data_IF_893205542134
#
_entry.id   IF_893205542134
#
_cell.length_a   1.000
_cell.length_b   1.000
_cell.length_c   1.000
_cell.angle_alpha   90.00
_cell.angle_beta   90.00
_cell.angle_gamma   90.00
#
_symmetry.space_group_name_H-M   'P 1'
#
loop_
_entity.id
_entity.type
_entity.pdbx_description
1 polymer ?
#
# COMPACT_ATOMS: atom_id res chain seq x y z
N UNK A 1 13.37 -63.44 -2.05
CA UNK A 1 13.99 -63.94 -0.93
C UNK A 1 15.39 -63.51 -0.86
N UNK A 2 15.58 -63.17 -0.25
CA UNK A 2 17.27 -62.46 -0.16
C UNK A 2 18.29 -63.96 -0.55
N UNK A 3 19.64 -63.33 -0.59
CA UNK A 3 20.44 -64.14 -0.92
C UNK A 3 21.98 -63.73 -0.73
N UNK A 4 22.48 -64.18 0.42
CA UNK A 4 23.91 -63.58 0.37
C UNK A 4 23.98 -62.12 1.33
N UNK A 5 22.29 -61.88 1.58
CA UNK A 5 22.10 -60.66 1.77
C UNK A 5 22.24 -59.00 0.97
N UNK A 6 22.45 -59.54 -0.46
CA UNK A 6 23.10 -58.79 -1.13
C UNK A 6 22.60 -58.73 -2.40
N UNK A 7 21.81 -59.67 -3.16
CA UNK A 7 20.73 -60.43 -3.80
C UNK A 7 19.48 -60.83 -3.61
N UNK A 8 18.85 -60.22 -4.51
CA UNK A 8 17.18 -60.98 -4.07
C UNK A 8 16.65 -61.53 -5.99
N UNK A 9 15.72 -62.72 -5.35
CA UNK A 9 15.29 -64.23 -6.53
C UNK A 9 13.83 -63.71 -6.15
N UNK A 10 13.38 -63.73 -7.13
CA UNK A 10 11.71 -63.45 -7.64
C UNK A 10 11.75 -65.01 -7.20
N UNK A 11 9.46 -65.25 -7.06
CA UNK A 11 9.08 -66.20 -6.92
C UNK A 11 9.21 -67.56 -8.11
N UNK A 12 9.68 -66.83 -9.23
CA UNK A 12 9.99 -67.98 -10.31
C UNK A 12 11.66 -68.36 -10.21
N UNK A 13 12.79 -68.27 -9.41
CA UNK A 13 13.94 -68.58 -9.10
C UNK A 13 14.51 -67.39 -10.25
N UNK A 14 14.49 -66.57 -10.63
CA UNK A 14 15.07 -65.31 -11.17
C UNK A 14 15.90 -64.49 -10.25
N UNK A 15 16.74 -64.11 -10.69
CA UNK A 15 17.30 -62.70 -9.94
C UNK A 15 17.09 -61.75 -10.37
N UNK A 16 16.32 -60.67 -9.84
CA UNK A 16 16.11 -59.08 -9.93
C UNK A 16 17.25 -58.31 -10.21
N UNK A 17 17.58 -57.63 -11.39
CA UNK A 17 18.29 -56.53 -11.99
C UNK A 17 17.17 -55.43 -13.00
N UNK A 18 18.05 -54.05 -12.55
CA UNK A 18 17.25 -53.12 -12.82
C UNK A 18 16.13 -52.41 -12.38
N UNK A 19 15.68 -53.59 -11.00
CA UNK A 19 14.42 -53.70 -10.76
C UNK A 19 14.19 -53.16 -8.91
N UNK A 20 12.96 -53.02 -8.49
CA UNK A 20 13.18 -52.47 -7.52
C UNK A 20 11.97 -53.29 -6.98
N UNK A 21 11.81 -53.74 -5.36
CA UNK A 21 11.45 -54.80 -4.63
C UNK A 21 11.00 -53.71 -3.26
N UNK A 22 10.02 -54.11 -2.75
CA UNK A 22 9.24 -53.65 -1.40
C UNK A 22 9.29 -55.39 -0.16
N UNK A 23 10.28 -55.01 0.07
CA UNK A 23 10.66 -56.90 1.24
C UNK A 23 10.81 -55.87 2.57
N UNK A 24 11.11 -56.87 3.77
CA UNK A 24 11.80 -56.97 4.59
C UNK A 24 12.91 -57.81 4.54
N UNK A 25 13.97 -57.00 4.95
CA UNK A 25 15.20 -58.12 4.97
C UNK A 25 15.64 -58.87 5.69
N UNK A 26 15.98 -60.10 5.14
CA UNK A 26 16.61 -61.27 5.93
C UNK A 26 17.02 -61.33 7.28
N UNK A 27 17.50 -60.34 7.83
CA UNK A 27 17.80 -59.92 9.55
C UNK A 27 16.96 -59.70 10.39
N UNK A 28 16.07 -58.89 9.92
CA UNK A 28 14.93 -58.01 10.64
C UNK A 28 13.68 -58.47 10.81
N UNK A 29 13.04 -59.82 9.68
CA UNK A 29 12.20 -60.73 9.62
C UNK A 29 12.19 -61.07 11.29
N UNK A 30 13.01 -61.78 12.03
CA UNK A 30 12.78 -62.17 13.11
C UNK A 30 12.52 -61.26 14.84
N UNK A 31 12.56 -59.51 13.95
CA UNK A 31 12.29 -58.70 15.14
C UNK A 31 10.98 -58.33 15.06
N UNK A 32 10.61 -58.41 16.35
CA UNK A 32 9.09 -58.17 16.03
C UNK A 32 8.90 -56.69 16.05
N UNK A 33 9.77 -56.02 16.52
CA UNK A 33 9.78 -54.26 17.24
C UNK A 33 10.42 -53.66 15.88
N UNK A 34 10.82 -54.36 14.92
CA UNK A 34 11.22 -53.40 13.31
C UNK A 34 10.32 -53.35 12.50
N UNK A 35 10.43 -52.04 11.84
CA UNK A 35 9.39 -51.40 10.59
C UNK A 35 9.60 -51.61 9.57
N UNK A 36 8.81 -53.18 9.29
CA UNK A 36 8.17 -53.44 7.95
C UNK A 36 9.28 -53.73 6.50
N UNK A 37 8.57 -53.37 5.62
CA UNK A 37 9.04 -53.53 4.53
C UNK A 37 9.51 -52.33 3.67
N UNK A 38 10.72 -52.46 3.68
CA UNK A 38 11.53 -50.72 2.83
C UNK A 38 11.34 -51.18 1.42
N UNK A 39 12.05 -49.97 0.67
CA UNK A 39 12.17 -50.34 -1.12
C UNK A 39 13.93 -50.40 -0.94
N UNK A 40 14.06 -51.33 -1.95
CA UNK A 40 15.38 -51.81 -2.29
C UNK A 40 15.88 -51.68 -4.38
N UNK A 41 16.57 -51.19 -4.38
CA UNK A 41 17.18 -51.70 -5.98
C UNK A 41 18.32 -52.15 -6.28
N UNK A 42 17.83 -53.08 -7.03
CA UNK A 42 19.33 -54.21 -7.44
C UNK A 42 19.11 -53.80 -9.08
N UNK A 43 21.05 -53.50 -8.50
CA UNK A 43 21.64 -52.88 -10.23
C UNK A 43 21.59 -54.08 -11.13
N UNK A 44 22.34 -52.98 -12.64
CA UNK A 44 21.99 -54.29 -13.48
C UNK A 44 23.19 -55.62 -13.91
N UNK A 45 23.70 -56.10 -12.52
CA UNK A 45 24.67 -57.16 -11.92
C UNK A 45 23.42 -58.32 -10.82
N UNK A 46 22.42 -57.73 -10.69
CA UNK A 46 21.84 -57.78 -9.65
C UNK A 46 22.29 -57.61 -8.13
N UNK A 47 23.33 -57.08 -8.42
CA UNK A 47 23.55 -56.61 -6.72
C UNK A 47 22.86 -55.64 -6.01
N UNK A 48 22.39 -55.45 -4.78
CA UNK A 48 21.10 -54.41 -3.98
C UNK A 48 22.26 -53.45 -4.02
N UNK A 49 21.92 -52.04 -4.14
CA UNK A 49 22.10 -50.39 -4.34
C UNK A 49 22.83 -50.30 -2.82
N UNK A 50 23.80 -49.87 -2.46
CA UNK A 50 23.58 -49.33 -1.09
C UNK A 50 25.26 -48.10 -1.63
N UNK A 51 24.60 -47.14 -1.72
CA UNK A 51 25.54 -45.54 -2.02
C UNK A 51 24.11 -44.58 -1.58
N UNK A 52 25.05 -43.15 -0.80
CA UNK A 52 24.59 -42.12 -0.86
C UNK A 52 23.74 -41.80 -1.40
N UNK A 53 23.87 -41.61 -2.77
CA UNK A 53 22.75 -41.41 -4.13
C UNK A 53 22.90 -42.11 -4.82
N UNK A 54 22.00 -42.14 -6.00
CA UNK A 54 22.19 -43.37 -6.98
C UNK A 54 20.91 -42.69 -8.19
N UNK A 55 21.70 -42.29 -9.58
CA UNK A 55 20.14 -41.90 -10.44
C UNK A 55 19.75 -43.58 -11.18
N UNK A 56 18.18 -43.50 -11.28
CA UNK A 56 17.63 -44.52 -12.04
C UNK A 56 16.53 -43.93 -12.39
N UNK A 57 16.55 -44.46 -13.62
CA UNK A 57 15.68 -43.62 -14.70
C UNK A 57 15.45 -42.19 -14.74
N UNK A 58 16.27 -41.82 -14.59
CA UNK A 58 16.35 -39.79 -14.70
C UNK A 58 16.18 -39.41 -13.38
N UNK A 59 15.58 -39.73 -12.05
CA UNK A 59 15.79 -39.54 -10.84
C UNK A 59 16.70 -40.20 -10.31
N UNK A 60 17.00 -38.72 -9.15
CA UNK A 60 18.02 -39.09 -7.89
C UNK A 60 16.86 -40.06 -6.49
N UNK A 61 17.89 -41.38 -6.11
CA UNK A 61 17.45 -41.56 -4.70
C UNK A 61 18.32 -41.68 -4.07
N UNK A 62 18.38 -41.97 -2.66
CA UNK A 62 19.21 -42.10 -1.89
C UNK A 62 19.29 -43.21 -0.59
N UNK A 63 20.38 -44.09 -0.57
CA UNK A 63 20.17 -45.57 -0.09
C UNK A 63 21.05 -45.38 0.93
N UNK A 64 20.63 -45.96 2.15
CA UNK A 64 21.53 -46.04 3.71
C UNK A 64 22.47 -47.18 3.36
N UNK A 65 23.00 -47.54 4.53
CA UNK A 65 24.25 -48.66 4.11
C UNK A 65 23.66 -50.10 3.86
N UNK A 66 22.60 -50.19 5.18
CA UNK A 66 21.15 -51.49 4.23
C UNK A 66 20.96 -51.56 3.04
N UNK A 67 20.72 -50.13 2.01
CA UNK A 67 20.54 -50.20 0.69
C UNK A 67 18.57 -50.40 0.66
N UNK A 68 18.30 -49.97 2.13
CA UNK A 68 17.10 -49.06 2.19
C UNK A 68 17.21 -47.93 1.53
N UNK A 69 16.07 -47.34 0.88
CA UNK A 69 15.79 -46.58 -0.03
C UNK A 69 14.98 -45.15 0.72
N UNK A 70 15.78 -44.13 1.26
CA UNK A 70 15.61 -42.87 1.68
C UNK A 70 14.38 -42.02 1.21
N UNK A 71 13.40 -41.79 2.28
CA UNK A 71 12.62 -40.96 1.23
C UNK A 71 11.87 -39.46 2.57
N UNK A 72 11.62 -38.77 2.80
CA UNK A 72 11.13 -37.59 3.13
C UNK A 72 12.22 -36.40 3.28
N UNK A 73 12.48 -35.68 4.28
CA UNK A 73 13.84 -35.03 4.86
C UNK A 73 14.92 -35.53 5.00
N UNK A 74 16.10 -34.95 4.23
CA UNK A 74 17.40 -35.88 4.45
C UNK A 74 18.32 -34.45 4.51
N UNK A 75 19.19 -34.90 5.33
CA UNK A 75 20.40 -34.13 5.43
C UNK A 75 21.84 -34.63 5.26
N UNK A 76 22.70 -34.05 4.21
CA UNK A 76 23.84 -34.48 4.18
C UNK A 76 24.63 -33.90 3.82
N UNK A 77 25.86 -33.82 4.00
CA UNK A 77 27.16 -32.61 4.63
C UNK A 77 26.39 -31.15 4.94
N UNK A 78 25.67 -30.74 5.94
CA UNK A 78 24.37 -29.56 5.95
C UNK A 78 24.25 -29.04 4.60
N UNK A 79 23.67 -29.74 3.42
CA UNK A 79 22.43 -29.61 2.46
C UNK A 79 21.18 -30.57 2.80
N UNK A 80 20.14 -29.52 2.69
CA UNK A 80 19.36 -30.54 3.08
C UNK A 80 18.34 -30.75 1.83
N UNK A 81 17.75 -31.56 1.72
CA UNK A 81 17.12 -32.50 0.62
C UNK A 81 15.73 -32.36 1.06
N UNK A 82 14.62 -32.80 -0.12
CA UNK A 82 13.49 -33.80 -0.21
C UNK A 82 13.26 -34.89 -0.90
N UNK A 83 13.25 -36.02 -0.41
CA UNK A 83 13.06 -37.52 -1.24
C UNK A 83 11.77 -37.92 -1.48
N UNK A 84 10.85 -37.30 -1.39
CA UNK A 84 9.50 -37.36 -1.53
C UNK A 84 9.24 -38.47 -0.82
N UNK A 85 7.59 -38.89 -1.06
CA UNK A 85 7.11 -39.92 0.18
C UNK A 85 8.07 -41.17 0.11
N UNK A 86 7.18 -42.13 1.09
CA UNK A 86 8.12 -43.53 1.54
C UNK A 86 8.44 -44.65 -0.25
N UNK A 87 6.58 -44.47 -0.97
CA UNK A 87 6.64 -45.06 -2.18
C UNK A 87 7.47 -44.13 -3.36
N UNK A 88 7.70 -42.73 -3.34
CA UNK A 88 8.18 -42.39 -4.03
C UNK A 88 10.46 -42.37 -4.32
N UNK A 89 10.67 -42.07 -3.14
CA UNK A 89 12.07 -41.89 -2.96
C UNK A 89 13.07 -41.20 -3.54
N UNK A 90 12.29 -40.26 -4.70
CA UNK A 90 13.51 -39.56 -5.03
C UNK A 90 13.76 -38.06 -5.10
N UNK A 91 14.52 -37.42 -5.38
CA UNK A 91 15.07 -36.23 -4.74
C UNK A 91 14.48 -34.97 -5.86
N UNK A 92 13.52 -34.07 -4.90
CA UNK A 92 13.14 -32.86 -5.93
C UNK A 92 13.92 -32.08 -6.43
N UNK A 93 14.09 -31.67 -7.15
CA UNK A 93 14.60 -30.81 -8.45
C UNK A 93 14.20 -29.35 -9.01
N UNK A 94 14.54 -28.49 -9.22
CA UNK A 94 14.25 -27.68 -9.64
C UNK A 94 12.48 -27.33 -9.43
N UNK A 95 12.29 -27.21 -8.06
CA UNK A 95 10.57 -27.22 -7.96
C UNK A 95 10.33 -26.62 -6.51
N UNK A 96 9.37 -25.81 -6.55
CA UNK A 96 8.59 -25.50 -4.94
C UNK A 96 7.60 -26.61 -4.26
N UNK A 97 7.51 -26.82 -2.82
CA UNK A 97 7.00 -28.20 -2.52
C UNK A 97 6.68 -27.01 -1.31
N UNK A 98 4.98 -27.45 -0.80
CA UNK A 98 4.51 -27.28 0.11
C UNK A 98 4.51 -28.43 1.01
N UNK A 99 5.29 -28.26 2.22
CA UNK A 99 5.97 -29.53 3.09
C UNK A 99 5.66 -29.08 4.59
N UNK A 100 5.45 -30.18 5.36
CA UNK A 100 5.53 -29.69 7.12
C UNK A 100 6.95 -29.83 7.10
N UNK A 101 6.96 -29.15 8.47
CA UNK A 101 8.46 -28.89 8.63
C UNK A 101 9.28 -29.98 8.68
N UNK A 102 10.45 -30.23 9.06
CA UNK A 102 11.61 -31.30 9.62
C UNK A 102 11.56 -31.62 11.02
N UNK A 103 10.87 -32.73 11.31
CA UNK A 103 11.50 -33.41 12.53
C UNK A 103 9.90 -33.36 13.65
N UNK A 104 8.54 -32.93 12.54
CA UNK A 104 7.86 -32.97 13.47
C UNK A 104 6.78 -34.75 13.52
N UNK A 105 7.65 -35.54 12.95
CA UNK A 105 6.89 -36.84 12.64
C UNK A 105 7.20 -37.52 14.03
N UNK A 106 5.91 -37.44 14.66
CA UNK A 106 5.86 -38.41 16.10
C UNK A 106 6.90 -38.98 16.92
N UNK A 107 6.85 -37.85 17.90
CA UNK A 107 6.99 -38.62 19.38
C UNK A 107 7.71 -39.24 19.37
N UNK A 108 9.32 -39.26 18.82
CA UNK A 108 10.29 -40.46 19.40
C UNK A 108 11.55 -39.51 19.20
N UNK A 109 11.87 -39.68 20.40
CA UNK A 109 13.15 -38.52 20.61
C UNK A 109 14.49 -38.91 20.16
N UNK A 110 14.29 -39.84 19.17
CA UNK A 110 15.81 -40.20 18.30
C UNK A 110 15.54 -40.15 17.19
N UNK A 111 14.64 -39.22 16.24
CA UNK A 111 14.54 -38.48 14.68
C UNK A 111 15.54 -37.53 14.92
N UNK A 112 16.88 -37.56 14.15
CA UNK A 112 18.09 -35.87 13.97
C UNK A 112 17.17 -34.84 13.47
N UNK A 113 16.79 -33.73 14.24
CA UNK A 113 16.45 -32.49 13.71
C UNK A 113 17.39 -31.94 12.36
N UNK A 114 16.61 -31.98 11.14
CA UNK A 114 17.39 -31.75 9.82
C UNK A 114 17.47 -30.58 10.13
N UNK A 115 16.42 -29.51 10.71
CA UNK A 115 16.55 -27.73 10.78
C UNK A 115 16.68 -27.42 12.02
N UNK A 116 16.89 -26.76 12.99
CA UNK A 116 16.88 -25.83 14.23
C UNK A 116 15.57 -25.76 14.50
N UNK A 117 14.30 -25.61 13.46
CA UNK A 117 12.87 -25.47 13.89
C UNK A 117 11.98 -26.29 14.67
N UNK A 118 12.93 -26.82 15.42
CA UNK A 118 12.06 -27.93 16.24
C UNK A 118 11.92 -27.51 17.73
N UNK A 119 10.89 -27.36 18.15
CA UNK A 119 10.25 -27.39 19.55
C UNK A 119 10.04 -26.55 20.09
N UNK A 120 11.55 -25.18 19.67
CA UNK A 120 11.57 -24.36 20.70
C UNK A 120 11.50 -23.15 19.58
N UNK A 121 11.68 -23.06 18.38
CA UNK A 121 11.69 -22.25 17.34
C UNK A 121 10.37 -21.96 16.62
N UNK A 122 10.48 -20.77 16.59
CA UNK A 122 9.04 -20.19 15.99
C UNK A 122 8.56 -20.36 14.04
N UNK A 123 9.07 -21.42 13.62
CA UNK A 123 8.47 -21.70 12.17
C UNK A 123 7.09 -22.25 12.03
N UNK A 124 6.35 -21.88 11.32
CA UNK A 124 4.98 -22.16 10.89
C UNK A 124 5.13 -24.07 10.44
N UNK A 125 4.16 -24.76 10.85
CA UNK A 125 4.47 -26.11 10.93
C UNK A 125 4.38 -26.46 9.60
N UNK A 126 3.89 -26.00 8.30
CA UNK A 126 4.00 -26.18 6.73
C UNK A 126 4.49 -24.74 6.21
N UNK A 127 4.96 -24.90 4.89
CA UNK A 127 5.19 -24.02 4.06
C UNK A 127 6.02 -24.22 3.03
N UNK A 128 5.92 -23.09 2.54
CA UNK A 128 6.84 -23.07 0.71
C UNK A 128 8.43 -23.27 0.98
N UNK A 129 8.91 -24.28 -0.05
CA UNK A 129 10.24 -24.57 0.41
C UNK A 129 10.78 -24.53 -1.47
N UNK A 130 11.72 -23.82 -1.51
CA UNK A 130 12.52 -23.84 -3.12
C UNK A 130 13.40 -24.76 -3.16
N UNK A 131 13.36 -26.09 -3.69
CA UNK A 131 14.45 -26.77 -4.27
C UNK A 131 15.32 -26.84 -5.64
N UNK A 132 16.58 -26.33 -5.41
CA UNK A 132 17.25 -25.91 -6.82
C UNK A 132 17.47 -26.69 -7.47
N UNK A 133 18.46 -26.59 -8.69
CA UNK A 133 18.72 -27.99 -10.00
C UNK A 133 19.83 -28.62 -9.15
N UNK A 134 20.31 -28.37 -8.40
CA UNK A 134 20.77 -29.94 -7.52
C UNK A 134 20.24 -30.73 -6.81
N UNK A 135 18.92 -30.19 -6.11
CA UNK A 135 17.92 -30.80 -5.59
C UNK A 135 17.97 -30.01 -4.26
N UNK A 136 19.03 -29.36 -3.76
CA UNK A 136 19.54 -28.83 -2.19
C UNK A 136 18.25 -27.88 -1.90
N UNK A 137 17.71 -27.96 -0.94
CA UNK A 137 16.44 -26.31 -0.46
C UNK A 137 17.56 -25.09 -0.30
N UNK A 138 16.73 -24.37 -0.73
CA UNK A 138 17.11 -23.12 -0.50
C UNK A 138 17.20 -22.39 1.55
N UNK A 139 17.90 -22.60 1.97
CA UNK A 139 18.30 -22.20 3.29
C UNK A 139 18.99 -20.86 3.98
N UNK A 140 18.70 -19.99 3.54
CA UNK A 140 19.24 -18.74 3.54
C UNK A 140 17.97 -17.43 3.31
N UNK A 141 18.07 -16.82 4.80
CA UNK A 141 17.01 -15.23 4.99
C UNK A 141 17.28 -14.71 3.44
N UNK A 142 16.36 -13.68 3.22
CA UNK A 142 15.86 -12.58 2.57
C UNK A 142 15.50 -13.23 0.86
N UNK A 143 15.97 -11.68 0.12
CA UNK A 143 15.69 -12.03 -1.27
C UNK A 143 16.09 -12.88 -2.42
N UNK A 144 15.20 -14.01 -3.04
CA UNK A 144 15.74 -15.08 -3.52
C UNK A 144 15.47 -14.39 -5.31
N UNK A 145 15.80 -14.75 -6.20
CA UNK A 145 15.20 -14.90 -7.17
C UNK A 145 14.79 -16.70 -8.18
N UNK A 146 14.17 -16.58 -7.78
CA UNK A 146 13.04 -18.12 -8.72
C UNK A 146 12.41 -18.18 -10.08
N UNK A 147 12.94 -18.62 -10.80
CA UNK A 147 12.46 -18.28 -12.15
C UNK A 147 11.66 -17.29 -12.84
N UNK A 148 12.43 -16.11 -12.51
CA UNK A 148 12.56 -14.77 -13.17
C UNK A 148 11.56 -14.19 -12.09
N UNK A 149 10.82 -14.17 -10.72
CA UNK A 149 10.66 -13.54 -9.86
C UNK A 149 11.25 -13.45 -9.11
N UNK A 150 10.89 -12.64 -8.06
CA UNK A 150 11.47 -12.55 -6.50
C UNK A 150 10.67 -13.00 -5.32
N UNK A 151 11.42 -13.94 -4.42
CA UNK A 151 10.69 -14.42 -3.15
C UNK A 151 11.61 -13.79 -2.17
N UNK A 152 10.22 -13.63 -0.73
CA UNK A 152 11.37 -13.70 0.84
C UNK A 152 11.44 -15.03 1.12
N UNK A 153 12.52 -15.00 2.20
CA UNK A 153 12.40 -16.40 2.82
C UNK A 153 13.14 -15.48 3.92
N UNK A 154 12.72 -16.11 5.19
CA UNK A 154 13.25 -16.70 6.85
C UNK A 154 14.08 -17.76 6.72
N UNK A 155 15.12 -17.67 7.82
CA UNK A 155 16.37 -18.41 7.55
C UNK A 155 16.27 -19.82 8.04
N UNK A 156 14.91 -20.63 7.61
CA UNK A 156 14.54 -21.78 7.97
C UNK A 156 14.50 -22.17 6.25
N UNK A 157 14.14 -21.22 5.44
CA UNK A 157 14.61 -21.53 4.18
C UNK A 157 12.63 -21.75 3.13
N UNK A 158 11.81 -21.09 4.82
CA UNK A 158 10.49 -21.03 4.44
C UNK A 158 10.14 -19.94 4.01
N UNK A 159 9.10 -19.85 2.45
CA UNK A 159 8.93 -18.44 1.84
C UNK A 159 7.61 -18.04 2.74
N UNK A 160 8.47 -16.80 2.82
CA UNK A 160 7.61 -15.31 3.14
C UNK A 160 6.63 -14.78 2.30
N UNK A 161 5.26 -14.64 2.61
CA UNK A 161 3.88 -14.07 1.58
C UNK A 161 3.59 -12.60 2.38
N UNK A 162 2.60 -12.00 1.52
CA UNK A 162 1.75 -10.79 2.12
C UNK A 162 2.51 -9.69 2.71
N UNK A 163 2.37 -8.97 3.78
CA UNK A 163 2.89 -7.85 4.52
C UNK A 163 4.01 -8.79 5.13
N UNK A 164 5.34 -7.80 5.00
CA UNK A 164 6.51 -8.52 5.11
C UNK A 164 7.10 -7.18 6.13
N UNK A 165 7.52 -7.61 7.60
CA UNK A 165 8.35 -6.34 8.11
C UNK A 165 9.34 -6.30 7.67
N UNK A 166 9.93 -5.51 6.62
CA UNK A 166 11.67 -6.02 6.33
C UNK A 166 12.98 -5.43 7.73
N UNK A 167 12.16 -4.68 8.58
CA UNK A 167 13.36 -4.78 9.63
C UNK A 167 13.44 -6.23 10.30
N UNK A 168 12.40 -6.57 10.67
CA UNK A 168 12.64 -8.37 11.08
C UNK A 168 13.18 -8.86 10.12
N UNK A 169 13.20 -9.23 9.02
CA UNK A 169 14.02 -9.65 7.84
C UNK A 169 15.55 -9.71 8.12
N UNK A 170 15.26 -8.28 8.47
CA UNK A 170 17.09 -7.70 8.33
C UNK A 170 17.63 -8.28 9.79
N UNK A 171 16.65 -8.31 10.87
CA UNK A 171 17.30 -8.76 12.38
C UNK A 171 17.67 -10.46 12.91
N UNK A 172 17.77 -11.36 11.91
CA UNK A 172 17.86 -12.52 11.72
C UNK A 172 16.47 -12.84 13.43
N UNK A 173 15.15 -12.20 12.71
CA UNK A 173 13.80 -12.62 14.18
C UNK A 173 13.93 -14.44 13.22
N UNK A 174 14.18 -15.02 14.16
CA UNK A 174 13.59 -16.68 13.69
C UNK A 174 12.06 -16.93 13.47
N UNK A 175 11.77 -17.39 12.28
CA UNK A 175 10.40 -18.21 12.90
C UNK A 175 9.35 -17.78 11.46
N UNK A 176 8.36 -16.97 11.70
CA UNK A 176 7.41 -17.29 10.99
C UNK A 176 7.11 -17.00 9.57
N UNK A 177 6.87 -17.53 8.35
CA UNK A 177 6.51 -17.18 7.33
C UNK A 177 5.42 -16.00 6.91
N UNK A 178 4.93 -15.42 8.08
CA UNK A 178 3.97 -14.29 8.28
C UNK A 178 4.87 -13.63 9.47
N UNK A 179 5.55 -12.49 8.56
CA UNK A 179 5.99 -11.40 9.57
C UNK A 179 4.88 -10.04 10.46
N UNK A 180 4.24 -9.74 9.42
CA UNK A 180 3.28 -8.90 9.70
C UNK A 180 2.37 -9.34 11.12
N UNK A 181 2.15 -8.56 11.78
CA UNK A 181 1.70 -8.95 13.51
C UNK A 181 2.65 -9.46 14.46
N UNK A 182 3.29 -9.92 13.90
CA UNK A 182 4.63 -10.35 15.09
C UNK A 182 5.22 -9.28 15.86
N UNK A 183 5.22 -8.06 15.72
CA UNK A 183 5.37 -6.94 16.03
C UNK A 183 4.34 -6.07 16.78
N UNK A 184 4.70 -5.68 17.58
CA UNK A 184 3.55 -4.70 18.32
C UNK A 184 2.84 -4.18 17.51
N UNK A 185 1.53 -3.65 17.40
CA UNK A 185 0.65 -3.15 16.50
C UNK A 185 1.14 -1.91 16.65
N UNK A 186 0.86 -1.16 15.49
CA UNK A 186 1.57 0.25 15.19
C UNK A 186 2.47 0.74 15.23
N UNK A 187 4.00 -0.59 15.56
CA UNK A 187 5.60 -0.27 15.82
C UNK A 187 5.93 0.19 14.77
N UNK A 188 5.56 0.05 13.68
CA UNK A 188 5.98 -0.13 12.11
C UNK A 188 5.18 0.73 11.61
N UNK A 189 6.15 1.73 10.15
CA UNK A 189 5.79 2.55 9.59
C UNK A 189 5.50 1.72 8.04
N UNK A 190 4.83 2.52 7.08
CA UNK A 190 4.52 1.72 6.16
C UNK A 190 5.81 1.12 5.17
N UNK A 191 6.66 2.31 5.64
CA UNK A 191 7.93 2.53 4.61
C UNK A 191 9.11 1.08 4.73
N UNK A 192 8.72 0.43 6.36
CA UNK A 192 9.25 -0.18 6.53
C UNK A 192 8.67 -1.67 6.37
N UNK A 193 7.60 -2.10 5.81
CA UNK A 193 6.83 -2.52 5.29
C UNK A 193 7.05 -3.21 3.44
N UNK A 194 7.21 -4.20 3.42
CA UNK A 194 7.20 -5.13 2.11
C UNK A 194 6.13 -5.87 1.76
N UNK A 195 5.52 -5.87 0.04
CA UNK A 195 4.30 -6.99 -0.06
C UNK A 195 4.90 -7.70 -1.08
N UNK A 196 4.59 -9.04 -0.57
CA UNK A 196 5.20 -10.33 -1.63
C UNK A 196 3.57 -10.69 -1.77
N UNK A 197 3.12 -11.04 -2.84
CA UNK A 197 1.49 -11.77 -2.72
C UNK A 197 1.55 -12.62 -1.80
N UNK A 198 0.29 -13.33 -2.06
CA UNK A 198 -0.47 -14.23 -1.40
C UNK A 198 0.31 -15.58 -1.03
N UNK A 199 0.11 -16.60 -0.22
CA UNK A 199 0.41 -17.52 0.02
C UNK A 199 0.80 -18.40 -1.07
N UNK A 200 0.11 -18.53 -1.96
CA UNK A 200 -0.05 -19.41 -3.59
C UNK A 200 0.57 -18.93 -4.27
N UNK A 201 1.90 -17.52 -4.55
CA UNK A 201 2.10 -16.58 -5.13
C UNK A 201 3.33 -16.41 -4.57
N UNK A 202 3.45 -15.50 -3.70
CA UNK A 202 4.93 -15.61 -3.00
C UNK A 202 5.44 -14.96 -3.27
N UNK A 203 5.51 -14.26 -4.65
CA UNK A 203 6.39 -13.30 -5.60
C UNK A 203 6.81 -11.45 -5.02
N UNK A 204 7.38 -11.05 -5.34
CA UNK A 204 7.52 -9.64 -4.95
C UNK A 204 6.03 -8.78 -5.29
N UNK A 205 5.30 -7.98 -4.71
CA UNK A 205 4.60 -6.74 -5.61
C UNK A 205 5.08 -6.36 -6.11
N UNK A 206 4.40 -5.67 -7.52
CA UNK A 206 4.83 -4.41 -8.07
C UNK A 206 2.95 -4.15 -8.83
N UNK A 207 2.69 -2.85 -8.75
CA UNK A 207 1.95 -2.43 -9.28
C UNK A 207 0.63 -1.82 -8.34
N UNK A 208 -0.74 -1.89 -9.27
CA UNK A 208 -1.71 -1.81 -8.24
C UNK A 208 -2.41 -3.54 -7.76
N UNK A 209 -2.81 -3.11 -5.95
CA UNK A 209 -3.36 -3.93 -5.33
C UNK A 209 -4.55 -3.68 -4.29
N UNK A 210 -5.84 -4.26 -4.06
CA UNK A 210 -6.77 -4.17 -3.51
C UNK A 210 -6.38 -4.84 -2.57
N UNK A 211 -5.94 -4.71 -1.20
CA UNK A 211 -5.24 -5.60 -0.16
C UNK A 211 -5.69 -5.25 0.65
N UNK A 212 -5.57 -5.91 2.44
CA UNK A 212 -5.79 -5.50 3.68
C UNK A 212 -4.87 -4.88 4.13
N UNK A 213 -4.51 -4.09 5.17
CA UNK A 213 -3.16 -3.59 5.70
C UNK A 213 -2.49 -4.09 6.03
N UNK A 214 -1.52 -3.42 6.56
CA UNK A 214 -0.26 -4.44 7.69
C UNK A 214 -0.86 -4.38 9.11
N UNK A 215 -0.71 -5.62 9.99
CA UNK A 215 -1.20 -5.05 11.05
C UNK A 215 -0.49 -4.42 11.91
N UNK A 216 1.19 -4.67 11.43
CA UNK A 216 2.28 -3.60 12.38
C UNK A 216 2.03 -2.43 11.98
N UNK A 217 1.72 -1.94 10.75
CA UNK A 217 0.68 -0.75 10.51
C UNK A 217 -0.22 -0.19 11.35
N UNK A 218 -0.93 -0.84 11.77
CA UNK A 218 -2.85 -0.77 11.83
C UNK A 218 -3.34 -0.57 11.35
N UNK A 219 -3.57 -1.66 10.05
CA UNK A 219 -4.20 -1.21 8.88
C UNK A 219 -5.18 -2.69 8.38
N UNK A 220 -4.96 -3.76 9.10
CA UNK A 220 -5.49 -4.94 8.83
C UNK A 220 -6.93 -4.79 9.11
N UNK A 221 -8.10 -4.21 9.47
CA UNK A 221 -9.16 -3.83 9.61
C UNK A 221 -9.78 -3.70 8.46
N UNK A 222 -9.33 -3.10 7.27
CA UNK A 222 -9.92 -2.45 6.03
C UNK A 222 -9.07 -2.94 4.65
N UNK A 223 -10.10 -2.79 3.84
CA UNK A 223 -9.40 -3.23 2.20
C UNK A 223 -9.06 -2.29 1.66
N UNK A 224 -8.06 -1.71 1.00
CA UNK A 224 -7.61 -0.72 0.73
C UNK A 224 -6.65 -0.49 -0.73
N UNK A 225 -6.87 0.59 -1.99
CA UNK A 225 -5.61 0.58 -2.86
C UNK A 225 -4.45 0.88 -2.26
N UNK A 226 -3.50 -0.13 -2.48
CA UNK A 226 -2.14 0.40 -3.03
C UNK A 226 -1.51 0.21 -3.84
N UNK A 227 -0.48 1.49 -4.24
CA UNK A 227 0.66 0.80 -5.29
C UNK A 227 1.69 0.41 -4.72
N UNK A 228 2.48 -1.00 -5.12
CA UNK A 228 3.57 -1.13 -5.15
C UNK A 228 4.57 -1.39 -5.56
N UNK A 229 5.80 -1.03 -5.88
CA UNK A 229 7.28 -0.60 -6.61
C UNK A 229 7.60 -1.09 -6.18
N UNK A 230 8.83 -1.83 -7.02
CA UNK A 230 9.63 -2.61 -5.78
C UNK A 230 9.52 -3.67 -4.79
N UNK A 231 8.29 -4.26 -4.75
CA UNK A 231 7.49 -4.47 -3.04
C UNK A 231 7.18 -3.49 -1.80
N UNK A 232 7.98 -2.03 -2.11
CA UNK A 232 7.74 -1.08 -1.33
C UNK A 232 6.40 -0.61 -1.78
N UNK A 233 5.40 0.19 -0.63
CA UNK A 233 4.06 0.61 -0.89
C UNK A 233 4.50 2.30 -1.61
N UNK A 234 4.42 3.03 -2.45
CA UNK A 234 4.10 4.20 -2.51
C UNK A 234 3.53 4.97 -1.10
N UNK A 235 3.73 5.90 -1.04
CA UNK A 235 3.28 6.50 0.64
C UNK A 235 3.57 7.51 0.74
N UNK A 236 2.69 8.65 1.67
CA UNK A 236 3.18 9.85 2.02
C UNK A 236 4.26 9.82 3.10
N UNK A 237 5.05 10.97 2.74
CA UNK A 237 6.31 11.45 3.77
C UNK A 237 5.64 12.45 4.79
N UNK A 238 6.02 11.54 6.45
CA UNK A 238 5.13 12.30 7.51
C UNK A 238 6.11 14.10 7.56
N UNK A 239 7.36 14.31 6.96
CA UNK A 239 8.39 15.24 7.16
C UNK A 239 7.52 16.21 6.46
N UNK A 240 7.10 15.91 5.66
CA UNK A 240 7.20 16.73 4.29
C UNK A 240 5.56 17.02 3.54
N UNK A 241 4.58 15.78 3.65
CA UNK A 241 3.15 15.49 3.46
C UNK A 241 2.10 16.00 3.77
N UNK A 242 2.01 16.81 4.97
CA UNK A 242 1.24 16.78 6.38
C UNK A 242 -0.15 17.63 5.14
N UNK A 243 -1.04 17.78 5.46
CA UNK A 243 -1.81 17.70 4.92
C UNK A 243 -3.05 18.83 5.60
N UNK A 244 -3.61 18.38 6.57
CA UNK A 244 -4.32 18.82 7.72
C UNK A 244 -4.55 18.40 8.82
N UNK A 245 -4.70 18.64 9.66
CA UNK A 245 -5.64 17.81 11.16
C UNK A 245 -7.17 17.87 10.39
N UNK A 246 -7.12 16.05 11.39
CA UNK A 246 -8.96 15.97 11.50
C UNK A 246 -8.86 15.54 12.71
N UNK A 247 -9.93 15.08 13.20
CA UNK A 247 -10.62 14.53 14.88
C UNK A 247 -9.79 13.73 15.01
N UNK A 248 -8.92 13.02 14.51
CA UNK A 248 -8.04 11.76 15.13
C UNK A 248 -6.44 12.30 14.85
N UNK A 249 -6.15 13.05 14.08
CA UNK A 249 -4.74 13.68 14.21
C UNK A 249 -4.32 14.24 13.04
N UNK A 250 -2.86 14.77 12.90
CA UNK A 250 -2.71 15.35 11.49
C UNK A 250 -2.86 13.63 10.16
N UNK A 251 -3.07 14.91 9.17
CA UNK A 251 -3.51 13.80 7.93
C UNK A 251 -2.22 14.15 6.87
N UNK A 252 -1.63 13.03 6.28
CA UNK A 252 -0.39 13.46 4.95
C UNK A 252 -0.65 12.83 4.16
N UNK A 253 -0.84 13.99 3.36
CA UNK A 253 -0.77 13.47 1.74
C UNK A 253 -0.02 13.76 0.45
N UNK A 254 0.63 12.51 0.09
CA UNK A 254 1.32 12.86 -1.43
C UNK A 254 0.95 12.50 -2.62
N UNK A 255 0.78 13.29 -3.61
CA UNK A 255 0.23 13.16 -5.05
C UNK A 255 1.73 12.64 -5.67
N UNK A 256 1.71 11.13 -5.90
CA UNK A 256 2.46 10.82 -6.54
C UNK A 256 2.29 9.99 -7.83
N UNK A 257 2.65 10.23 -8.82
CA UNK A 257 2.90 9.66 -10.46
C UNK A 257 3.34 8.19 -10.73
N UNK A 258 2.33 6.94 -10.52
CA UNK A 258 2.70 5.80 -10.62
C UNK A 258 1.89 5.61 -11.72
N UNK A 259 2.15 4.28 -12.04
CA UNK A 259 1.85 3.07 -13.23
C UNK A 259 0.37 3.04 -13.06
N UNK A 260 -1.08 3.02 -14.21
CA UNK A 260 -1.77 2.16 -14.23
C UNK A 260 -2.28 2.07 -15.42
N UNK A 261 -3.32 1.60 -15.80
CA UNK A 261 -4.44 1.31 -17.08
C UNK A 261 -4.06 2.05 -18.20
N UNK A 262 -4.44 3.25 -17.68
CA UNK A 262 -4.20 5.14 -18.56
C UNK A 262 -2.78 5.47 -18.67
N UNK A 263 -1.60 4.47 -18.30
CA UNK A 263 -0.30 5.01 -18.68
C UNK A 263 0.19 6.10 -17.09
N UNK A 264 0.84 6.70 -16.92
CA UNK A 264 1.35 7.53 -15.79
C UNK A 264 0.93 8.18 -15.34
N UNK A 265 -0.26 8.40 -14.22
CA UNK A 265 -0.98 9.15 -14.22
C UNK A 265 -0.70 9.62 -12.45
N UNK A 266 -1.69 10.56 -11.78
CA UNK A 266 -1.30 11.22 -10.30
C UNK A 266 -2.45 10.36 -9.56
N UNK A 267 -1.93 10.12 -8.50
CA UNK A 267 -2.70 9.50 -7.32
C UNK A 267 -2.49 10.08 -6.35
N UNK A 268 -3.39 10.19 -5.30
CA UNK A 268 -2.87 10.66 -3.27
C UNK A 268 -2.95 9.30 -2.94
N UNK A 269 -1.94 8.96 -1.93
CA UNK A 269 -1.58 7.93 -1.16
C UNK A 269 -1.33 8.73 0.43
N UNK A 270 -2.08 8.78 1.65
CA UNK A 270 -1.38 8.62 3.03
C UNK A 270 -0.35 8.13 3.16
N UNK A 271 0.02 9.21 4.82
CA UNK A 271 1.38 7.96 4.96
C UNK A 271 1.33 6.53 5.27
N UNK A 272 0.33 5.86 5.46
CA UNK A 272 -0.26 4.30 5.43
C UNK A 272 -0.22 3.73 3.95
N UNK A 273 0.29 4.28 2.87
CA UNK A 273 0.09 3.99 1.46
C UNK A 273 -1.27 3.65 0.59
N UNK A 274 -2.21 3.72 1.33
CA UNK A 274 -3.52 3.70 1.40
C UNK A 274 -3.74 5.08 0.20
N UNK A 275 -4.40 4.58 -0.92
CA UNK A 275 -5.05 5.49 -2.19
C UNK A 275 -6.24 6.75 -1.76
N UNK A 276 -6.18 7.63 -1.54
CA UNK A 276 -6.88 8.85 -1.21
C UNK A 276 -7.70 8.88 -2.37
N UNK A 277 -9.26 9.21 -2.65
CA UNK A 277 -10.00 10.04 -3.13
C UNK A 277 -10.90 11.10 -2.98
N UNK A 278 -11.49 12.22 -4.13
CA UNK A 278 -12.33 12.94 -2.76
C UNK A 278 -11.03 14.32 -3.08
N UNK A 279 -11.56 15.52 -2.20
CA UNK A 279 -10.73 16.83 -2.84
C UNK A 279 -9.61 16.67 -1.85
N UNK A 280 -8.01 16.74 -1.96
CA UNK A 280 -7.02 16.22 -1.15
C UNK A 280 -6.24 17.87 -0.96
N UNK A 281 -5.91 18.16 -0.50
CA UNK A 281 -4.56 19.40 -0.30
C UNK A 281 -3.49 18.57 -0.46
N UNK A 282 -2.33 19.34 -1.55
CA UNK A 282 -0.99 18.57 -1.63
C UNK A 282 0.12 19.77 -0.94
N UNK A 283 0.80 19.69 0.08
CA UNK A 283 1.68 20.97 0.81
C UNK A 283 2.66 21.06 -0.15
N UNK A 284 3.67 19.96 -0.96
CA UNK A 284 4.68 20.45 -1.96
C UNK A 284 3.90 21.38 -3.18
N UNK A 285 2.91 21.63 -3.35
CA UNK A 285 1.87 22.52 -4.10
C UNK A 285 1.62 23.39 -4.15
N UNK A 286 1.20 23.34 -2.47
CA UNK A 286 0.17 24.51 -1.63
C UNK A 286 -0.86 24.79 -2.72
N UNK A 287 -1.55 23.87 -2.87
CA UNK A 287 -3.00 23.90 -3.44
C UNK A 287 -3.77 22.38 -3.37
N UNK A 288 -5.19 22.52 -3.46
CA UNK A 288 -6.26 21.25 -3.70
C UNK A 288 -6.20 20.66 -5.79
N UNK A 289 -6.28 19.52 -4.93
CA UNK A 289 -6.94 18.59 -6.26
C UNK A 289 -7.88 17.50 -5.68
N UNK A 290 -8.42 17.10 -7.54
CA UNK A 290 -9.50 15.97 -6.55
C UNK A 290 -9.19 15.06 -7.62
N UNK A 291 -9.29 13.95 -6.72
CA UNK A 291 -9.20 12.55 -6.93
C UNK A 291 -10.48 11.85 -7.42
N UNK A 292 -11.24 11.25 -8.65
CA UNK A 292 -12.36 10.71 -8.41
C UNK A 292 -12.47 9.05 -7.86
N UNK A 293 -13.18 8.53 -7.47
CA UNK A 293 -13.52 7.28 -7.12
C UNK A 293 -12.80 6.23 -7.70
N UNK A 294 -11.69 6.06 -8.52
CA UNK A 294 -10.89 5.26 -8.81
C UNK A 294 -9.44 5.96 -8.75
N UNK A 295 -9.39 7.28 -8.15
CA UNK A 295 -8.23 7.65 -8.08
C UNK A 295 -7.60 8.66 -8.93
N UNK A 296 -8.34 8.79 -9.73
CA UNK A 296 -7.61 9.89 -11.01
C UNK A 296 -7.67 10.68 -10.78
N UNK A 297 -6.83 11.35 -10.31
CA UNK A 297 -6.56 13.25 -10.55
C UNK A 297 -7.14 14.08 -11.76
N UNK A 298 -8.74 14.41 -11.49
CA UNK A 298 -9.14 15.67 -12.18
C UNK A 298 -8.66 16.95 -12.89
N UNK A 299 -8.98 17.53 -14.09
CA UNK A 299 -9.08 18.58 -14.02
C UNK A 299 -10.07 19.27 -14.75
N UNK A 300 -10.07 20.74 -14.94
CA UNK A 300 -11.27 21.25 -15.08
C UNK A 300 -12.70 21.69 -14.37
N UNK A 301 -13.34 21.56 -14.55
CA UNK A 301 -14.59 21.76 -14.50
C UNK A 301 -15.13 20.52 -13.53
N UNK A 302 -15.48 20.44 -12.23
CA UNK A 302 -16.11 19.11 -11.07
C UNK A 302 -17.22 19.97 -10.84
N UNK A 303 -18.20 19.05 -10.57
CA UNK A 303 -19.70 19.38 -10.01
C UNK A 303 -19.16 18.60 -8.60
N UNK A 304 -20.37 19.23 -7.75
CA UNK A 304 -20.82 18.21 -6.00
C UNK A 304 -19.47 17.69 -5.63
N UNK A 305 -18.36 18.76 -5.42
CA UNK A 305 -17.34 18.38 -4.43
C UNK A 305 -17.32 18.21 -3.22
N UNK A 306 -17.86 17.19 -2.84
CA UNK A 306 -17.83 17.28 -1.22
C UNK A 306 -16.43 17.91 -0.23
N UNK A 307 -17.18 18.96 0.63
CA UNK A 307 -16.44 19.95 1.31
C UNK A 307 -16.58 20.27 2.46
N UNK A 308 -16.71 19.63 3.85
CA UNK A 308 -17.12 19.35 4.63
C UNK A 308 -18.46 18.54 4.82
N UNK A 309 -19.69 19.07 5.42
CA UNK A 309 -21.18 18.66 5.48
C UNK A 309 -21.97 19.58 3.99
N UNK A 310 -21.03 19.89 2.95
CA UNK A 310 -21.53 20.67 1.46
C UNK A 310 -21.16 20.24 0.33
N UNK A 311 -21.69 20.49 -0.62
CA UNK A 311 -21.32 19.78 -1.78
C UNK A 311 -21.04 21.31 -2.87
N UNK A 312 -19.77 21.51 -3.47
CA UNK A 312 -19.23 22.62 -4.23
C UNK A 312 -18.97 22.31 -5.92
N UNK A 313 -18.95 23.53 -6.42
CA UNK A 313 -18.31 23.31 -7.87
C UNK A 313 -17.12 23.75 -7.81
N UNK A 314 -15.99 22.97 -8.95
CA UNK A 314 -14.48 23.66 -8.59
C UNK A 314 -14.20 23.63 -9.97
N UNK A 315 -13.04 24.47 -10.10
CA UNK A 315 -12.23 24.38 -11.13
C UNK A 315 -11.05 24.24 -10.87
N UNK A 316 -10.57 22.89 -11.78
CA UNK A 316 -9.09 22.57 -11.83
C UNK A 316 -7.89 22.87 -12.96
N UNK A 317 -6.85 23.37 -13.09
CA UNK A 317 -6.52 24.01 -14.29
C UNK A 317 -5.59 23.06 -15.14
N UNK A 318 -5.94 23.08 -16.20
CA UNK A 318 -6.22 22.28 -17.39
C UNK A 318 -4.61 22.34 -18.70
N UNK A 319 -3.96 22.95 -17.71
CA UNK A 319 -2.43 23.52 -18.81
C UNK A 319 -1.29 22.96 -17.94
N UNK A 320 -0.33 22.87 -18.74
CA UNK A 320 1.06 22.50 -18.40
C UNK A 320 1.83 23.25 -17.47
N UNK A 321 1.92 22.75 -15.94
CA UNK A 321 2.56 23.55 -14.83
C UNK A 321 1.50 23.28 -13.54
N UNK A 322 0.28 23.17 -13.70
CA UNK A 322 -0.48 23.41 -12.54
C UNK A 322 -1.91 22.73 -13.41
N UNK A 323 -1.73 21.44 -13.36
CA UNK A 323 -2.19 20.43 -14.12
C UNK A 323 -3.23 19.93 -12.76
N UNK A 324 -3.97 19.89 -12.96
CA UNK A 324 -4.94 19.36 -11.78
C UNK A 324 -5.19 19.94 -10.60
N UNK A 325 -4.57 21.43 -10.35
CA UNK A 325 -4.51 22.08 -9.50
C UNK A 325 -6.11 23.07 -9.39
N UNK A 326 -6.58 23.54 -8.21
CA UNK A 326 -7.24 24.44 -7.65
C UNK A 326 -6.86 25.77 -8.19
N UNK A 327 -7.89 25.98 -8.77
CA UNK A 327 -7.65 27.85 -9.50
C UNK A 327 -8.45 28.48 -8.87
N UNK A 328 -7.38 29.65 -8.72
CA UNK A 328 -7.61 30.84 -7.86
C UNK A 328 -7.68 32.34 -8.60
N UNK A 329 -8.95 32.78 -8.74
CA UNK A 329 -9.28 34.01 -9.93
C UNK A 329 -10.70 33.67 -10.55
N UNK A 330 -10.50 34.70 -11.39
CA UNK A 330 -11.62 34.97 -12.84
C UNK A 330 -11.46 33.75 -13.66
N UNK A 331 -12.48 32.83 -13.92
CA UNK A 331 -12.56 32.09 -15.04
C UNK A 331 -13.45 32.05 -15.68
N UNK A 332 -14.40 32.32 -16.95
CA UNK A 332 -14.98 32.41 -17.51
C UNK A 332 -16.71 33.02 -17.03
N UNK A 333 -16.20 34.15 -16.34
CA UNK A 333 -17.16 34.77 -15.57
C UNK A 333 -17.64 34.22 -14.26
N UNK A 334 -16.86 33.19 -13.68
CA UNK A 334 -16.96 33.10 -11.96
C UNK A 334 -15.84 33.41 -11.81
N UNK A 335 -15.72 33.04 -10.36
CA UNK A 335 -14.86 33.75 -9.02
C UNK A 335 -14.45 32.20 -8.87
N UNK A 336 -13.24 32.03 -8.17
CA UNK A 336 -12.63 30.85 -7.71
C UNK A 336 -11.69 31.10 -6.60
N UNK A 337 -11.34 30.36 -5.41
CA UNK A 337 -10.58 30.61 -4.76
C UNK A 337 -9.64 28.93 -4.43
N UNK A 338 -8.56 28.33 -4.97
CA UNK A 338 -8.29 27.23 -4.84
C UNK A 338 -9.03 26.22 -5.27
N UNK A 339 -9.90 26.72 -6.31
CA UNK A 339 -10.60 25.77 -6.84
C UNK A 339 -12.02 25.48 -6.75
N UNK A 340 -12.42 26.32 -5.61
CA UNK A 340 -13.66 26.31 -4.77
C UNK A 340 -14.34 27.61 -5.71
N UNK A 341 -15.71 27.38 -6.66
CA UNK A 341 -16.29 28.59 -6.83
C UNK A 341 -17.25 29.20 -5.42
N UNK A 342 -16.58 30.63 -5.93
CA UNK A 342 -17.54 31.37 -4.86
C UNK A 342 -19.24 31.92 -5.00
N UNK A 343 -19.65 31.80 -4.50
CA UNK A 343 -21.17 32.21 -4.26
C UNK A 343 -21.75 32.69 -3.53
N UNK A 344 -22.45 33.32 -3.44
CA UNK A 344 -23.53 34.08 -2.55
C UNK A 344 -24.66 33.40 -1.86
N UNK A 345 -24.62 33.28 -0.68
CA UNK A 345 -25.70 32.56 0.07
C UNK A 345 -27.43 32.75 -0.67
N UNK A 346 -27.61 33.82 -0.91
CA UNK A 346 -29.29 34.35 -1.11
C UNK A 346 -28.87 35.48 -2.54
N UNK A 347 -28.54 36.64 -2.34
CA UNK A 347 -28.35 37.54 -3.97
C UNK A 347 -27.26 37.81 -4.50
N UNK A 348 -26.38 38.47 -3.39
CA UNK A 348 -25.18 39.10 -3.91
C UNK A 348 -24.22 39.18 -2.75
N UNK A 349 -23.19 38.77 -2.61
CA UNK A 349 -21.59 38.84 -2.06
C UNK A 349 -20.02 39.53 -2.50
N UNK A 350 -20.17 39.98 -1.28
CA UNK A 350 -18.67 40.50 -2.05
C UNK A 350 -17.40 39.55 -1.44
N UNK A 351 -16.70 39.24 -2.26
CA UNK A 351 -15.33 38.43 -1.89
C UNK A 351 -13.69 39.21 -2.09
N UNK A 352 -12.98 38.78 -1.58
CA UNK A 352 -11.65 39.38 -1.46
C UNK A 352 -11.01 38.41 -2.18
N UNK A 353 -10.32 38.63 -3.21
CA UNK A 353 -9.46 37.67 -4.13
C UNK A 353 -8.57 38.27 -4.90
N UNK A 354 -7.07 37.54 -4.24
CA UNK A 354 -5.93 37.75 -5.29
C UNK A 354 -5.52 40.23 -4.91
N UNK A 355 -6.32 40.40 -3.68
CA UNK A 355 -5.98 42.09 -3.86
C UNK A 355 -7.21 42.88 -4.28
N UNK A 356 -8.15 42.24 -4.63
CA UNK A 356 -9.22 43.03 -5.08
C UNK A 356 -10.69 42.44 -4.75
N UNK A 357 -11.72 43.24 -4.73
CA UNK A 357 -13.09 42.88 -4.27
C UNK A 357 -13.66 42.65 -5.07
N UNK A 358 -14.67 41.75 -5.36
CA UNK A 358 -15.49 40.75 -6.86
C UNK A 358 -16.86 40.84 -5.59
N UNK A 359 -18.29 41.14 -6.70
CA UNK A 359 -19.33 40.59 -6.29
C UNK A 359 -19.73 39.84 -7.00
N UNK A 360 -20.01 38.86 -6.22
CA UNK A 360 -20.86 37.71 -7.22
C UNK A 360 -22.22 37.36 -6.51
N UNK A 361 -22.95 36.38 -7.63
CA UNK A 361 -24.15 36.17 -7.41
C UNK A 361 -24.61 34.56 -7.18
N UNK A 362 -25.71 34.32 -6.64
CA UNK A 362 -26.23 33.03 -6.09
C UNK A 362 -25.43 31.61 -6.57
N UNK A 363 -24.98 32.34 -8.61
CA UNK A 363 -25.14 31.05 -9.18
C UNK A 363 -23.28 31.31 -9.59
N UNK A 364 -22.21 31.82 -8.66
CA UNK A 364 -20.78 32.28 -8.61
C UNK A 364 -20.54 33.62 -10.03
N UNK A 365 -21.67 34.12 -10.39
CA UNK A 365 -21.59 34.91 -11.34
C UNK A 365 -20.58 36.59 -11.16
N UNK A 366 -19.85 36.65 -11.36
CA UNK A 366 -19.28 37.65 -11.47
C UNK A 366 -20.23 38.74 -12.22
N UNK A 367 -20.47 40.12 -10.99
CA UNK A 367 -20.80 41.24 -11.33
C UNK A 367 -20.15 42.54 -12.31
N UNK A 368 -20.55 43.46 -13.28
CA UNK A 368 -19.39 43.76 -13.41
C UNK A 368 -20.41 44.91 -14.88
N UNK A 369 -21.37 45.42 -14.33
CA UNK A 369 -22.21 46.37 -14.73
C UNK A 369 -21.66 47.57 -14.97
N UNK A 370 -22.20 48.33 -16.09
CA UNK A 370 -21.80 49.78 -16.84
C UNK A 370 -22.59 50.74 -16.24
N UNK A 371 -23.74 50.03 -15.86
CA UNK A 371 -24.31 51.34 -15.86
C UNK A 371 -24.70 50.92 -13.94
N UNK A 372 -24.56 52.48 -13.55
CA UNK A 372 -25.06 53.02 -12.07
C UNK A 372 -26.27 53.02 -11.85
N UNK A 373 -27.20 52.98 -12.64
CA UNK A 373 -28.73 52.39 -12.30
C UNK A 373 -28.87 51.49 -11.24
N UNK A 374 -28.01 49.81 -11.99
CA UNK A 374 -28.22 48.66 -11.29
C UNK A 374 -27.95 48.58 -9.88
N UNK A 375 -28.87 48.29 -9.17
CA UNK A 375 -28.69 47.73 -7.64
C UNK A 375 -28.25 46.35 -7.47
N UNK A 376 -28.40 46.47 -6.16
CA UNK A 376 -27.62 45.01 -5.83
C UNK A 376 -27.89 44.43 -4.30
N UNK A 377 -29.07 43.62 -4.14
CA UNK A 377 -29.22 43.01 -2.73
C UNK A 377 -27.71 41.98 -1.64
N UNK A 378 -27.43 43.14 -0.96
CA UNK A 378 -25.83 42.61 -0.42
C UNK A 378 -26.16 41.85 0.62
N UNK A 379 -25.66 40.52 1.41
CA UNK A 379 -25.72 39.87 2.07
C UNK A 379 -24.68 40.18 3.49
N UNK A 380 -23.85 40.70 2.80
CA UNK A 380 -22.89 41.02 3.35
C UNK A 380 -22.39 41.69 4.96
N UNK A 381 -22.37 41.07 5.90
CA UNK A 381 -22.51 41.75 7.91
C UNK A 381 -22.30 43.16 7.42
N UNK A 382 -22.70 44.06 8.06
CA UNK A 382 -22.32 45.41 7.97
C UNK A 382 -22.20 46.48 7.12
N UNK A 383 -22.70 45.84 5.99
CA UNK A 383 -23.20 46.44 4.51
C UNK A 383 -24.61 45.89 3.95
N UNK A 384 -25.28 44.71 4.85
CA UNK A 384 -26.28 44.19 4.22
C UNK A 384 -27.25 45.43 4.09
N UNK A 385 -27.82 45.52 3.06
CA UNK A 385 -28.84 46.24 2.25
C UNK A 385 -29.66 46.07 1.04
N UNK A 386 -30.63 46.54 0.82
CA UNK A 386 -31.18 46.60 -0.90
C UNK A 386 -31.02 47.81 -1.50
N UNK A 387 -31.18 47.30 -2.83
CA UNK A 387 -30.83 48.63 -3.30
C UNK A 387 -29.43 48.91 -3.73
N UNK A 388 -28.44 48.43 -3.09
CA UNK A 388 -27.00 49.13 -3.28
C UNK A 388 -26.18 49.62 -4.24
N UNK A 389 -25.45 50.26 -4.66
CA UNK A 389 -24.96 51.11 -5.69
C UNK A 389 -23.39 50.43 -5.88
N UNK A 390 -23.25 49.51 -6.71
CA UNK A 390 -21.96 48.83 -6.82
C UNK A 390 -21.54 49.54 -8.41
N UNK A 391 -20.32 49.88 -8.13
CA UNK A 391 -19.28 50.65 -9.55
C UNK A 391 -18.34 49.87 -9.97
N UNK A 392 -18.20 49.71 -10.95
CA UNK A 392 -17.04 48.67 -11.03
C UNK A 392 -15.63 48.78 -12.20
N UNK A 393 -14.20 48.42 -11.80
CA UNK A 393 -13.31 48.85 -12.85
C UNK A 393 -13.56 47.37 -13.71
N UNK A 394 -13.62 47.33 -14.84
CA UNK A 394 -13.98 45.98 -15.33
C UNK A 394 -14.95 45.15 -14.71
N UNK A 395 -14.32 43.59 -14.02
CA UNK A 395 -15.17 42.91 -13.01
C UNK A 395 -14.72 43.07 -12.12
N UNK A 396 -13.73 44.03 -11.09
CA UNK A 396 -13.23 44.62 -9.72
C UNK A 396 -14.32 45.62 -9.15
N UNK A 397 -14.52 45.35 -8.35
CA UNK A 397 -15.30 46.18 -7.33
C UNK A 397 -14.82 47.43 -7.35
N UNK A 398 -15.35 48.72 -7.91
CA UNK A 398 -14.38 50.43 -7.45
C UNK A 398 -15.00 50.64 -6.60
N UNK A 399 -16.48 50.97 -6.30
CA UNK A 399 -16.61 51.38 -4.96
C UNK A 399 -18.36 50.81 -4.78
N UNK A 400 -18.47 50.58 -3.27
CA UNK A 400 -19.92 50.87 -2.75
C UNK A 400 -20.64 51.83 -2.26
N UNK A 401 -21.96 51.59 -2.13
CA UNK A 401 -22.86 52.89 -2.12
C UNK A 401 -24.21 52.59 -1.34
N UNK A 402 -24.56 52.49 -0.06
CA UNK A 402 -25.88 52.22 0.69
C UNK A 402 -26.49 53.72 0.50
N UNK A 403 -27.73 53.35 0.59
CA UNK A 403 -28.30 55.01 0.84
C UNK A 403 -28.21 55.80 1.96
N UNK A 404 -27.68 57.09 2.32
CA UNK A 404 -27.65 58.01 3.02
C UNK A 404 -26.43 57.60 3.93
N UNK A 405 -25.42 57.04 3.38
CA UNK A 405 -23.50 56.62 3.59
C UNK A 405 -22.45 57.32 2.68
N UNK A 406 -21.62 57.16 3.17
CA UNK A 406 -20.21 57.93 2.18
C UNK A 406 -20.05 56.56 1.49
N UNK A 407 -20.30 56.73 0.24
CA UNK A 407 -19.14 55.73 -0.81
C UNK A 407 -17.87 55.01 0.24
N UNK A 408 -17.63 53.62 0.28
CA UNK A 408 -16.78 53.07 0.75
C UNK A 408 -16.04 52.71 -1.01
N UNK A 409 -14.79 53.19 -0.80
CA UNK A 409 -13.60 52.39 -2.36
C UNK A 409 -13.12 51.49 -2.17
N UNK A 410 -12.78 51.08 -2.96
CA UNK A 410 -11.71 49.78 -3.51
C UNK A 410 -10.88 49.38 -2.39
N UNK A 411 -10.02 50.50 -2.08
CA UNK A 411 -9.03 50.20 -1.20
C UNK A 411 -9.66 50.51 0.53
N UNK A 412 -10.80 50.99 0.72
CA UNK A 412 -11.06 50.59 2.15
C UNK A 412 -11.76 49.48 1.88
N UNK A 413 -12.22 48.97 1.30
CA UNK A 413 -12.56 46.93 0.85
C UNK A 413 -11.62 46.45 1.07
N UNK A 414 -10.58 46.71 0.40
CA UNK A 414 -9.32 45.84 0.46
C UNK A 414 -9.03 45.93 2.06
N UNK A 415 -8.55 47.08 2.23
CA UNK A 415 -8.09 47.39 3.61
C UNK A 415 -9.24 46.57 5.16
N UNK A 416 -10.20 46.50 5.06
CA UNK A 416 -11.30 45.37 5.78
C UNK A 416 -10.86 44.39 5.83
N UNK A 417 -10.93 43.35 4.40
CA UNK A 417 -10.55 42.46 4.28
C UNK A 417 -9.50 41.91 5.08
N UNK A 418 -8.18 42.68 4.57
CA UNK A 418 -6.61 42.38 4.95
C UNK A 418 -6.32 42.39 6.65
N UNK A 419 -7.44 43.51 7.17
CA UNK A 419 -7.44 43.63 8.42
C UNK A 419 -8.36 42.27 9.14
N UNK A 420 -9.06 41.82 8.46
CA UNK A 420 -9.76 40.81 9.35
C UNK A 420 -8.98 39.24 8.91
N UNK A 421 -8.06 39.56 7.90
CA UNK A 421 -7.10 38.24 7.43
C UNK A 421 -6.20 38.49 8.76
N UNK A 422 -5.59 39.66 8.69
CA UNK A 422 -4.32 40.39 9.84
C UNK A 422 -5.28 39.52 11.64
N UNK A 423 -5.86 39.52 11.16
CA UNK A 423 -6.52 39.73 12.96
C UNK A 423 -7.18 38.05 13.15
N UNK A 424 -7.07 37.16 12.05
CA UNK A 424 -7.27 35.62 12.00
C UNK A 424 -8.81 35.63 12.28
N UNK A 425 -9.12 36.49 11.70
CA UNK A 425 -11.43 36.15 11.93
C UNK A 425 -11.29 34.89 11.01
N UNK A 426 -12.47 34.19 11.56
CA UNK A 426 -13.13 32.91 11.57
C UNK A 426 -13.66 33.36 9.76
N UNK A 427 -13.09 33.04 9.17
CA UNK A 427 -13.65 33.04 7.30
C UNK A 427 -15.40 32.64 7.49
N UNK A 428 -15.41 32.00 8.42
CA UNK A 428 -16.84 31.32 8.11
C UNK A 428 -17.82 32.71 8.81
N UNK A 429 -17.44 33.10 9.77
CA UNK A 429 -18.43 34.57 9.97
C UNK A 429 -18.39 35.39 8.97
N UNK A 430 -20.01 36.08 8.57
CA UNK A 430 -20.27 37.17 8.00
C UNK A 430 -19.06 38.41 8.52
N UNK A 431 -18.77 39.29 7.19
CA UNK A 431 -17.96 40.24 7.45
C UNK A 431 -18.55 40.98 6.18
N UNK A 432 -18.24 42.70 6.22
CA UNK A 432 -18.14 43.54 5.17
C UNK A 432 -17.71 43.02 3.92
N UNK A 433 -16.22 42.55 3.91
CA UNK A 433 -15.91 41.76 3.05
C UNK A 433 -15.69 40.58 3.33
N UNK A 434 -16.50 39.24 2.41
CA UNK A 434 -15.54 37.85 3.10
C UNK A 434 -14.74 37.67 2.29
N UNK A 435 -13.61 36.49 3.47
CA UNK A 435 -12.55 36.05 2.99
C UNK A 435 -12.74 34.35 2.92
N UNK A 436 -12.67 34.27 1.40
CA UNK A 436 -12.77 32.83 0.90
C UNK A 436 -11.83 31.72 1.50
N UNK A 437 -12.59 30.63 1.93
CA UNK A 437 -12.07 29.17 2.80
C UNK A 437 -12.39 28.22 1.90
N UNK A 438 -11.74 27.09 2.15
CA UNK A 438 -11.88 25.81 2.46
C UNK A 438 -11.96 24.98 3.56
N UNK A 439 -12.93 24.06 3.44
CA UNK A 439 -13.07 23.25 4.81
C UNK A 439 -13.06 21.87 4.52
N UNK A 440 -11.72 21.50 5.08
CA UNK A 440 -11.92 19.94 5.47
C UNK A 440 -11.91 19.36 7.12
N UNK A 441 -12.43 18.02 6.86
CA UNK A 441 -12.45 16.98 7.88
C UNK A 441 -13.28 18.15 9.36
N UNK A 442 -14.22 18.79 9.00
CA UNK A 442 -14.85 19.56 9.75
C UNK A 442 -13.97 20.54 11.25
N UNK A 443 -12.35 20.32 10.80
CA UNK A 443 -11.22 21.09 11.79
C UNK A 443 -10.38 22.34 11.35
N UNK A 444 -9.91 22.19 10.21
CA UNK A 444 -9.61 23.76 9.73
C UNK A 444 -10.17 24.27 8.27
N UNK A 445 -9.28 25.52 8.58
CA UNK A 445 -10.17 26.39 7.00
C UNK A 445 -8.75 27.06 6.89
N UNK A 446 -9.05 26.43 5.08
CA UNK A 446 -7.98 26.96 4.46
C UNK A 446 -8.47 28.41 3.93
N UNK A 447 -7.46 29.32 4.16
CA UNK A 447 -7.81 30.91 3.42
C UNK A 447 -6.88 31.56 3.25
N UNK A 448 -6.88 32.77 3.33
CA UNK A 448 -5.81 33.86 3.00
C UNK A 448 -5.28 33.95 4.62
N UNK A 449 -3.62 34.16 4.76
CA UNK A 449 -3.01 34.08 6.13
C UNK A 449 -1.75 35.44 5.77
N UNK A 450 -1.72 36.10 6.90
CA UNK A 450 -0.41 37.03 6.99
C UNK A 450 1.14 35.75 7.55
N UNK A 451 2.06 35.77 6.98
CA UNK A 451 2.93 35.12 7.50
C UNK A 451 3.99 36.22 6.89
N UNK A 452 5.01 36.66 7.60
CA UNK A 452 5.99 37.74 8.09
C UNK A 452 5.47 38.65 7.11
N UNK A 453 4.23 39.58 7.65
CA UNK A 453 3.71 40.64 6.81
C UNK A 453 3.28 40.49 5.56
N UNK A 454 3.01 39.01 4.88
CA UNK A 454 3.05 39.00 3.28
C UNK A 454 1.87 38.20 3.34
N UNK A 455 0.95 38.54 2.35
CA UNK A 455 -0.43 37.84 2.18
C UNK A 455 -0.04 36.47 1.61
N UNK A 456 -0.47 35.74 1.42
CA UNK A 456 -0.23 34.26 1.42
C UNK A 456 -1.47 33.74 1.75
N UNK A 457 -1.51 31.98 1.55
CA UNK A 457 -2.79 31.14 1.93
C UNK A 457 -1.79 29.89 2.56
N UNK A 458 -3.06 29.57 3.67
CA UNK A 458 -2.46 28.48 4.49
C UNK A 458 -4.00 28.30 5.55
N UNK A 459 -3.64 27.15 6.38
CA UNK A 459 -4.64 25.94 7.84
C UNK A 459 -4.31 27.95 8.42
N UNK A 460 -5.68 27.69 8.97
CA UNK A 460 -5.85 29.10 10.44
C UNK A 460 -5.39 28.44 11.48
N UNK A 461 -5.65 27.21 11.60
CA UNK A 461 -5.85 27.01 12.83
C UNK A 461 -6.29 27.41 14.04
N UNK A 462 -7.85 27.36 13.71
CA UNK A 462 -8.73 28.09 14.97
C UNK A 462 -9.32 26.99 15.44
N UNK A 463 -9.53 25.65 15.33
CA UNK A 463 -9.96 24.54 15.82
C UNK A 463 -8.68 24.17 17.02
#
# INVERSE_FOLDING_TARGET
>A
TWVDDEYYVGSDGAMLKNAWIKTTADEDVSDPDEDGDHWYYFDNKGKKVTSEDKKINGKTYYFNEDGEMLYGWHEENGNVFYLGTEDEGWRAENQWLWLEKPGDADDDEDEEQILTCADEDECDDEGWYWFGSSGKMYKDSGKKKVNGRYYMFNEHGQMLYEWINGKAVSAATPGNAHLDGNATPNSAGIGDMLYYNIVEEGWRGDGWYEIDGSEDVGTDSDTDWYFIDDGEAEHADTAKDYATDDADGPVYVARIKVDSSKGKKYFAFNEKGQMQTGLQYIKADGGFYYFDENGYMQDGKVSDVECDDDDYSFYFNTKNGSNGQGYTGEKDNYLYFNGKRLEADDDYRLYYVNGAVYLVNNKGKIQSSKSDNKKYDIENKGIAAEDVNVTFTGKKVKSVTIEGETPMSADELIALAEANIAAKVDPSEDAKVSVPFIQLYDDDQYTYTLKDGKLGEGWLGIN
#
